data_IF_448034711928
#
_entry.id   IF_448034711928
#
_cell.length_a   1.000
_cell.length_b   1.000
_cell.length_c   1.000
_cell.angle_alpha   90.00
_cell.angle_beta   90.00
_cell.angle_gamma   90.00
#
_symmetry.space_group_name_H-M   'P 1'
#
loop_
_entity.id
_entity.type
_entity.pdbx_description
1 polymer ?
#
# COMPACT_ATOMS: atom_id res chain seq x y z
N UNK A 1 -1.07 -2.01 -10.09
CA UNK A 1 -0.14 -2.04 -9.03
C UNK A 1 -1.57 -1.49 -8.17
N UNK A 2 -1.69 -2.39 -7.10
CA UNK A 2 -2.71 -2.67 -6.22
C UNK A 2 -2.01 -2.61 -4.54
N UNK A 3 -0.18 -2.26 -4.65
CA UNK A 3 0.17 -1.98 -3.44
C UNK A 3 -0.51 -1.15 -2.39
N UNK A 4 -1.36 -0.24 -2.71
CA UNK A 4 -1.81 0.86 -1.79
C UNK A 4 -3.48 0.73 -1.66
N UNK A 5 -4.41 -0.22 -2.76
CA UNK A 5 -5.42 -0.37 -2.65
C UNK A 5 -5.78 -1.85 -2.03
N UNK A 6 -4.91 -3.17 -2.65
CA UNK A 6 -5.09 -4.12 -1.59
C UNK A 6 -5.63 -4.48 -0.32
N UNK A 7 -6.51 -5.13 0.06
CA UNK A 7 -6.81 -4.79 1.34
C UNK A 7 -7.96 -3.57 1.80
N UNK A 8 -7.88 -2.35 1.12
CA UNK A 8 -8.39 -1.30 1.15
C UNK A 8 -9.75 -1.30 0.26
N UNK A 9 -9.78 -1.53 -0.82
CA UNK A 9 -10.72 -1.52 -1.54
C UNK A 9 -11.36 -3.06 -2.33
N UNK A 10 -12.02 -3.35 -2.90
CA UNK A 10 -12.65 -4.49 -3.57
C UNK A 10 -12.14 -4.24 -4.73
N UNK A 11 -11.15 -5.36 -5.18
CA UNK A 11 -10.77 -5.61 -6.57
C UNK A 11 -11.46 -6.67 -7.09
N UNK A 12 -12.10 -6.88 -8.75
CA UNK A 12 -12.40 -8.25 -9.00
C UNK A 12 -12.29 -7.67 -10.32
N UNK A 13 -11.05 -8.78 -10.33
CA UNK A 13 -9.90 -8.71 -11.83
C UNK A 13 -11.11 -9.10 -12.91
N UNK A 14 -12.06 -10.09 -12.81
CA UNK A 14 -12.86 -9.95 -14.11
C UNK A 14 -13.56 -9.00 -14.53
N UNK A 15 -14.41 -7.99 -13.58
CA UNK A 15 -14.90 -7.01 -13.63
C UNK A 15 -14.32 -5.78 -14.22
N UNK A 16 -13.14 -6.02 -14.07
CA UNK A 16 -12.14 -4.59 -13.95
C UNK A 16 -11.27 -4.99 -15.06
N UNK A 17 -11.38 -6.03 -15.81
CA UNK A 17 -10.51 -6.50 -17.00
C UNK A 17 -8.81 -6.57 -16.69
N UNK A 18 -8.64 -7.29 -15.31
CA UNK A 18 -7.32 -7.05 -15.23
C UNK A 18 -6.94 -8.29 -15.89
N UNK A 19 -5.52 -7.86 -16.62
CA UNK A 19 -4.84 -9.16 -17.07
C UNK A 19 -3.38 -9.23 -15.75
N UNK A 20 -2.68 -8.81 -15.19
CA UNK A 20 -1.89 -8.60 -14.17
C UNK A 20 -2.41 -7.34 -13.10
N UNK A 21 -2.24 -8.38 -11.97
CA UNK A 21 -2.34 -7.52 -10.87
C UNK A 21 -1.06 -8.00 -9.28
N UNK A 22 -0.26 -6.97 -9.54
CA UNK A 22 0.86 -6.84 -8.41
C UNK A 22 0.48 -6.38 -7.02
N UNK A 23 0.33 -6.57 -5.74
CA UNK A 23 0.01 -6.54 -4.46
C UNK A 23 1.09 -6.76 -3.41
N UNK A 24 1.48 -5.93 -2.42
CA UNK A 24 2.32 -6.43 -1.58
C UNK A 24 1.09 -6.76 0.10
N UNK A 25 1.91 -7.30 0.66
CA UNK A 25 1.14 -8.42 1.67
C UNK A 25 1.12 -7.15 3.09
N UNK A 26 2.34 -6.74 3.08
CA UNK A 26 2.16 -5.54 4.15
C UNK A 26 1.54 -4.58 4.66
N UNK A 27 0.76 -4.28 3.43
CA UNK A 27 0.22 -2.94 3.75
C UNK A 27 -1.50 -3.32 3.92
N UNK A 28 -1.99 -2.55 3.21
CA UNK A 28 -3.81 -2.91 4.02
C UNK A 28 -4.46 -4.06 3.78
N UNK A 29 -3.53 -5.22 3.58
CA UNK A 29 -3.56 -7.16 3.66
C UNK A 29 -3.00 -7.43 4.81
N UNK A 30 -2.41 -6.49 5.64
CA UNK A 30 -1.85 -6.84 6.75
C UNK A 30 -1.06 -7.95 7.47
N UNK A 31 -0.50 -8.36 6.38
CA UNK A 31 0.31 -9.82 6.33
C UNK A 31 1.91 -8.87 7.06
N UNK A 32 2.83 -9.70 6.50
CA UNK A 32 4.28 -9.70 7.09
C UNK A 32 5.41 -8.77 5.92
N UNK A 33 5.79 -8.40 6.41
CA UNK A 33 7.07 -7.76 5.35
C UNK A 33 7.35 -8.96 4.79
N UNK A 34 8.10 -8.64 3.19
CA UNK A 34 8.37 -9.46 2.70
C UNK A 34 7.56 -10.08 1.78
N UNK A 35 6.45 -9.84 1.77
CA UNK A 35 4.99 -10.64 1.25
C UNK A 35 4.48 -9.81 0.19
N UNK A 36 4.04 -10.55 -0.76
CA UNK A 36 3.07 -9.85 -1.85
C UNK A 36 2.49 -11.25 -2.74
N UNK A 37 2.32 -10.30 -3.64
CA UNK A 37 1.82 -11.82 -4.90
C UNK A 37 1.50 -11.09 -6.10
N UNK A 38 1.49 -11.75 -7.29
CA UNK A 38 0.79 -11.53 -8.83
C UNK A 38 -0.62 -12.63 -8.96
N UNK A 39 -1.32 -11.57 -9.48
CA UNK A 39 -2.25 -12.47 -10.18
C UNK A 39 -1.85 -12.18 -11.73
N UNK A 40 -2.19 -13.06 -12.68
CA UNK A 40 -1.76 -13.24 -14.33
C UNK A 40 -2.83 -14.23 -14.63
N UNK A 41 -3.96 -13.28 -15.26
CA UNK A 41 -4.82 -13.99 -16.11
C UNK A 41 -4.64 -15.37 -17.18
N UNK A 42 -5.34 -16.15 -16.54
CA UNK A 42 -5.06 -17.30 -17.55
C UNK A 42 -5.14 -16.75 -19.25
N UNK A 43 -3.73 -17.50 -19.72
CA UNK A 43 -3.59 -17.26 -21.09
C UNK A 43 -2.96 -16.26 -21.28
N UNK A 44 -2.30 -15.19 -20.32
CA UNK A 44 -1.20 -14.38 -20.34
C UNK A 44 -0.42 -15.19 -20.34
N UNK A 45 0.71 -14.89 -21.29
CA UNK A 45 2.58 -15.14 -20.84
C UNK A 45 3.35 -13.77 -20.08
N UNK A 46 3.99 -14.28 -19.22
CA UNK A 46 4.58 -13.55 -18.58
C UNK A 46 6.12 -14.45 -18.47
N UNK A 47 7.01 -13.67 -19.38
CA UNK A 47 8.42 -14.44 -19.54
C UNK A 47 8.99 -14.12 -17.61
N UNK A 48 9.53 -15.10 -17.20
CA UNK A 48 10.48 -15.02 -15.75
C UNK A 48 11.44 -13.93 -15.98
N UNK A 49 11.83 -13.54 -14.53
CA UNK A 49 12.64 -12.62 -14.66
C UNK A 49 13.83 -12.94 -14.13
N UNK A 50 13.17 -13.98 -13.09
CA UNK A 50 14.38 -14.83 -12.02
C UNK A 50 14.05 -16.29 -12.37
N UNK A 51 15.53 -16.90 -12.47
CA UNK A 51 15.54 -18.46 -12.50
C UNK A 51 16.19 -18.90 -11.36
N UNK A 52 15.94 -19.99 -10.97
CA UNK A 52 16.38 -20.24 -9.52
C UNK A 52 16.13 -21.88 -9.55
N UNK A 53 16.36 -22.66 -8.34
CA UNK A 53 15.62 -24.11 -7.32
C UNK A 53 14.64 -23.69 -7.21
N UNK A 54 13.70 -24.26 -7.99
CA UNK A 54 12.32 -24.15 -7.76
C UNK A 54 11.74 -25.52 -6.65
N UNK A 55 12.27 -26.37 -6.58
CA UNK A 55 11.77 -27.29 -5.89
C UNK A 55 11.44 -28.85 -6.14
N UNK A 56 11.24 -28.44 -7.75
CA UNK A 56 10.40 -28.98 -8.76
C UNK A 56 11.55 -29.27 -10.16
N UNK A 57 11.15 -30.61 -10.77
CA UNK A 57 11.58 -31.09 -11.87
C UNK A 57 13.33 -30.90 -11.31
N UNK A 58 14.08 -31.27 -10.59
CA UNK A 58 15.48 -31.15 -10.25
C UNK A 58 16.35 -31.58 -11.28
N UNK A 59 16.37 -32.05 -12.10
CA UNK A 59 16.87 -32.45 -13.03
C UNK A 59 17.04 -31.52 -14.29
N UNK A 60 16.12 -30.36 -14.23
CA UNK A 60 16.15 -29.72 -15.36
C UNK A 60 16.80 -28.05 -15.49
N UNK A 61 17.29 -28.15 -16.58
CA UNK A 61 18.60 -27.25 -16.87
C UNK A 61 17.94 -26.03 -17.11
N UNK A 62 16.27 -26.04 -16.85
CA UNK A 62 15.70 -24.49 -17.69
C UNK A 62 14.40 -24.41 -16.42
N UNK A 63 13.53 -22.83 -16.49
CA UNK A 63 13.08 -22.60 -15.67
C UNK A 63 11.79 -23.58 -15.43
N UNK A 64 10.84 -23.71 -14.85
CA UNK A 64 9.29 -24.73 -15.36
C UNK A 64 8.61 -23.50 -16.31
N UNK A 65 7.56 -24.13 -16.67
CA UNK A 65 7.02 -23.41 -17.70
C UNK A 65 5.40 -23.22 -17.06
N UNK A 66 5.17 -23.92 -16.16
CA UNK A 66 3.92 -23.87 -14.98
C UNK A 66 3.57 -23.05 -14.14
N UNK A 67 2.83 -22.39 -14.41
CA UNK A 67 2.09 -20.90 -13.11
C UNK A 67 2.34 -21.93 -11.94
N UNK A 68 2.14 -21.47 -10.59
CA UNK A 68 2.50 -20.79 -10.66
C UNK A 68 4.08 -20.76 -10.64
N UNK A 69 4.89 -21.52 -10.66
CA UNK A 69 6.40 -22.27 -10.00
C UNK A 69 7.09 -21.80 -11.01
N UNK A 70 6.97 -21.34 -12.71
CA UNK A 70 7.38 -20.56 -13.99
C UNK A 70 7.94 -19.37 -12.65
N UNK A 71 7.31 -18.41 -12.16
CA UNK A 71 7.90 -17.14 -11.64
C UNK A 71 8.20 -17.34 -10.06
N UNK A 72 8.36 -18.18 -9.57
CA UNK A 72 8.80 -18.50 -8.50
C UNK A 72 10.13 -19.25 -8.79
N UNK A 73 11.15 -17.94 -8.29
CA UNK A 73 12.51 -18.43 -8.37
C UNK A 73 13.27 -18.70 -6.54
N UNK A 74 13.90 -19.90 -6.56
CA UNK A 74 14.16 -20.03 -5.23
C UNK A 74 13.37 -20.90 -3.94
N UNK A 75 13.80 -21.07 -2.74
CA UNK A 75 12.96 -21.69 -1.66
C UNK A 75 11.81 -20.27 -1.52
N UNK A 76 9.99 -20.56 -1.31
CA UNK A 76 9.80 -19.55 -0.74
C UNK A 76 9.81 -19.26 0.17
N UNK A 77 9.17 -17.83 0.69
CA UNK A 77 8.62 -17.48 2.09
C UNK A 77 7.91 -18.19 2.71
N UNK A 78 7.64 -19.54 3.18
CA UNK A 78 6.67 -20.01 3.63
C UNK A 78 5.96 -19.98 4.94
N UNK A 79 6.63 -19.19 5.96
CA UNK A 79 6.77 -18.11 7.05
C UNK A 79 5.65 -17.11 6.52
N UNK A 80 6.46 -16.35 5.58
CA UNK A 80 5.58 -15.19 5.41
C UNK A 80 4.29 -14.98 4.70
N UNK A 81 4.47 -16.63 4.31
CA UNK A 81 2.63 -16.75 3.53
C UNK A 81 2.14 -17.17 4.28
N UNK A 82 2.19 -18.05 5.30
CA UNK A 82 1.53 -18.65 6.27
C UNK A 82 0.90 -16.94 7.19
N UNK A 83 1.70 -15.82 7.39
CA UNK A 83 1.04 -14.75 7.56
C UNK A 83 0.67 -14.09 7.46
N UNK A 84 0.90 -14.08 5.96
CA UNK A 84 -0.45 -13.40 5.28
C UNK A 84 -1.40 -14.29 4.89
N UNK A 85 -1.41 -15.58 5.00
CA UNK A 85 -2.49 -16.31 4.90
C UNK A 85 -3.79 -15.91 6.18
N UNK A 86 -3.29 -16.05 7.54
CA UNK A 86 -3.90 -15.75 8.57
C UNK A 86 -4.33 -14.23 8.36
N UNK A 87 -3.78 -13.46 8.11
CA UNK A 87 -4.05 -11.82 7.44
C UNK A 87 -5.43 -11.81 6.69
N UNK A 88 -5.50 -12.41 5.77
CA UNK A 88 -6.56 -12.37 4.97
C UNK A 88 -8.04 -13.00 5.40
N UNK A 89 -7.80 -14.14 6.28
CA UNK A 89 -8.33 -14.95 7.22
C UNK A 89 -9.48 -13.74 8.04
N UNK A 90 -8.04 -12.93 9.04
CA UNK A 90 -8.79 -11.73 9.42
C UNK A 90 -10.20 -11.03 8.92
N UNK A 91 -9.03 -10.61 7.31
CA UNK A 91 -10.00 -9.45 6.68
C UNK A 91 -11.02 -9.82 6.20
N UNK A 92 -11.36 -10.89 6.03
CA UNK A 92 -12.82 -12.01 5.47
C UNK A 92 -13.81 -12.11 6.73
N UNK A 93 -13.53 -12.32 8.02
CA UNK A 93 -13.91 -12.29 9.07
C UNK A 93 -14.46 -11.24 9.38
N UNK A 94 -13.57 -9.72 9.74
CA UNK A 94 -14.12 -8.57 9.59
C UNK A 94 -14.67 -7.50 8.85
N UNK A 95 -14.48 -7.81 7.29
CA UNK A 95 -14.98 -7.74 6.21
C UNK A 95 -14.19 -6.09 6.24
N UNK A 96 -13.62 -6.10 4.49
CA UNK A 96 -12.75 -4.81 4.40
C UNK A 96 -13.48 -3.76 3.85
N UNK A 97 -14.83 -3.59 3.37
CA UNK A 97 -15.58 -2.40 4.23
C UNK A 97 -15.98 -1.94 5.38
N UNK A 98 -16.25 -3.12 6.17
CA UNK A 98 -15.96 -2.52 7.70
C UNK A 98 -15.16 -1.81 8.46
N UNK A 99 -13.82 -1.68 7.86
CA UNK A 99 -12.48 -1.56 8.31
C UNK A 99 -12.94 -0.23 7.32
N UNK A 100 -12.52 -0.48 5.92
CA UNK A 100 -12.58 0.68 5.29
C UNK A 100 -13.49 2.02 5.90
N UNK A 101 -14.89 1.14 6.17
CA UNK A 101 -15.76 2.48 6.69
C UNK A 101 -15.00 3.18 8.04
N UNK A 102 -14.65 2.28 8.70
CA UNK A 102 -13.94 3.02 10.32
C UNK A 102 -12.77 4.06 9.86
N UNK A 103 -11.81 3.27 8.88
CA UNK A 103 -10.82 4.28 8.45
C UNK A 103 -11.31 5.86 7.94
N UNK A 104 -12.34 5.85 7.12
CA UNK A 104 -12.91 7.26 6.06
C UNK A 104 -13.61 7.66 7.29
N UNK A 105 -14.20 7.04 8.47
CA UNK A 105 -14.97 7.96 9.54
C UNK A 105 -13.71 8.94 9.76
N UNK A 106 -12.27 8.00 10.49
CA UNK A 106 -11.50 8.58 11.34
C UNK A 106 -10.75 9.76 10.71
N UNK A 107 -10.44 9.47 8.92
CA UNK A 107 -10.07 10.70 8.24
C UNK A 107 -10.65 11.70 7.92
N UNK A 108 -12.18 11.27 7.60
CA UNK A 108 -13.39 12.85 7.77
C UNK A 108 -13.36 13.82 8.84
N UNK A 109 -13.21 13.28 10.07
CA UNK A 109 -13.14 13.65 11.21
C UNK A 109 -11.98 14.18 11.14
N UNK A 110 -10.75 14.11 11.35
CA UNK A 110 -9.51 14.56 11.45
C UNK A 110 -9.66 16.07 9.86
N UNK A 111 -10.13 15.11 8.84
CA UNK A 111 -10.08 16.90 8.00
C UNK A 111 -10.78 17.64 8.14
N UNK A 112 -12.15 17.70 8.72
CA UNK A 112 -13.22 18.23 9.26
C UNK A 112 -12.51 19.39 10.27
N UNK A 113 -11.70 18.80 10.89
CA UNK A 113 -11.42 19.56 12.55
C UNK A 113 -10.09 20.39 11.70
N UNK A 114 -8.83 20.30 10.66
CA UNK A 114 -7.65 20.81 9.99
C UNK A 114 -7.84 21.83 9.24
N UNK A 115 -9.23 21.15 8.31
CA UNK A 115 -9.64 22.28 6.71
C UNK A 115 -9.33 23.96 6.87
N UNK A 116 -9.79 24.54 8.31
CA UNK A 116 -9.73 25.91 8.44
C UNK A 116 -8.77 26.71 9.42
N UNK A 117 -7.95 25.35 9.81
CA UNK A 117 -6.57 26.09 10.69
C UNK A 117 -6.00 27.04 10.26
N UNK A 118 -5.36 28.03 9.99
CA UNK A 118 -5.15 28.98 9.31
C UNK A 118 -3.02 28.33 8.94
N UNK A 119 -2.58 28.67 7.63
CA UNK A 119 -1.68 28.27 7.73
C UNK A 119 -1.62 26.48 7.46
N UNK A 120 -2.53 25.69 7.20
CA UNK A 120 -2.56 24.64 6.98
C UNK A 120 -2.97 24.17 5.49
N UNK A 121 -1.92 23.67 4.76
CA UNK A 121 -2.34 23.28 3.32
C UNK A 121 -2.31 22.17 3.53
N UNK A 122 -3.61 21.66 2.61
CA UNK A 122 -3.91 20.08 2.78
C UNK A 122 -3.51 19.94 1.23
N UNK A 123 -3.20 18.67 0.88
CA UNK A 123 -3.06 17.97 -0.46
C UNK A 123 -4.15 17.17 -0.80
N UNK A 124 -4.40 17.18 -2.08
CA UNK A 124 -5.02 16.00 -2.95
C UNK A 124 -6.83 16.74 -2.88
N UNK A 125 -7.69 15.73 -3.61
CA UNK A 125 -8.79 16.63 -3.41
C UNK A 125 -9.75 15.64 -2.51
N UNK A 126 -10.84 16.21 -1.83
CA UNK A 126 -11.47 15.80 -0.47
C UNK A 126 -13.09 16.40 -1.30
N UNK A 127 -13.32 16.54 -2.56
CA UNK A 127 -14.31 16.72 -2.57
C UNK A 127 -15.32 14.78 -3.10
N UNK A 128 -14.66 14.07 -3.04
CA UNK A 128 -15.16 12.54 -2.83
C UNK A 128 -14.68 12.49 -1.81
N UNK A 129 -15.08 11.46 -0.38
CA UNK A 129 -14.40 10.31 0.75
C UNK A 129 -14.50 9.16 -0.11
N UNK A 130 -14.59 9.07 -1.08
CA UNK A 130 -14.15 7.63 -1.75
C UNK A 130 -12.19 7.62 -1.95
N UNK A 131 -11.47 7.02 -1.03
CA UNK A 131 -10.24 7.36 -1.27
C UNK A 131 -9.62 6.57 0.35
N UNK A 132 -8.30 6.27 -0.01
CA UNK A 132 -7.58 5.54 0.89
C UNK A 132 -7.74 7.11 2.01
N UNK A 133 -7.58 6.03 3.62
CA UNK A 133 -8.03 6.92 4.81
C UNK A 133 -6.52 7.46 5.01
N UNK A 134 -6.30 8.29 3.78
CA UNK A 134 -5.08 9.52 4.05
C UNK A 134 -4.85 11.00 3.79
N UNK A 135 -4.36 11.65 4.88
CA UNK A 135 -3.89 13.32 4.97
C UNK A 135 -2.35 13.47 4.80
N UNK A 136 -2.34 14.22 3.68
CA UNK A 136 -1.05 14.50 3.57
C UNK A 136 -1.14 16.28 3.81
N UNK A 137 -0.45 17.06 4.43
CA UNK A 137 -0.66 18.31 5.01
C UNK A 137 1.01 18.69 4.98
N UNK A 138 0.76 20.49 4.69
CA UNK A 138 1.87 21.18 5.43
C UNK A 138 1.45 22.27 6.80
N UNK A 139 2.13 22.39 7.47
CA UNK A 139 2.16 24.00 8.44
C UNK A 139 2.63 25.16 7.93
N UNK A 140 2.41 26.05 7.39
CA UNK A 140 2.86 26.97 6.73
C UNK A 140 4.04 26.72 6.08
N UNK A 141 5.78 27.39 6.19
CA UNK A 141 7.00 26.51 5.84
C UNK A 141 7.96 26.15 6.51
N UNK A 142 7.36 25.69 8.24
CA UNK A 142 7.97 24.55 8.68
C UNK A 142 8.42 23.25 7.87
N UNK A 143 9.59 22.53 8.03
CA UNK A 143 9.98 21.32 7.39
C UNK A 143 9.26 20.01 8.36
N UNK A 144 8.76 19.11 6.99
CA UNK A 144 7.72 18.25 7.28
C UNK A 144 8.43 17.29 8.68
N UNK A 145 9.64 17.01 8.64
CA UNK A 145 10.67 16.41 9.77
C UNK A 145 10.54 16.95 11.14
N UNK A 146 10.43 18.75 11.21
CA UNK A 146 10.56 19.12 12.34
C UNK A 146 8.84 19.05 13.41
N UNK A 147 7.61 19.24 12.11
CA UNK A 147 6.87 19.08 12.38
C UNK A 147 6.12 17.46 12.76
N UNK A 148 6.73 16.48 12.27
CA UNK A 148 6.19 15.48 12.69
C UNK A 148 6.95 15.23 13.77
N UNK A 149 8.30 15.69 14.15
CA UNK A 149 8.74 15.61 15.26
C UNK A 149 8.15 16.57 16.87
N UNK A 150 7.84 17.42 15.88
CA UNK A 150 6.56 18.12 17.57
C UNK A 150 5.60 17.63 17.95
N UNK A 151 4.89 16.90 16.62
CA UNK A 151 4.10 16.05 16.59
C UNK A 151 4.06 14.84 17.58
N UNK A 152 5.20 14.16 17.56
CA UNK A 152 5.53 13.22 18.62
C UNK A 152 5.91 13.00 19.58
N UNK A 153 6.73 14.25 19.67
CA UNK A 153 6.88 14.47 20.97
C UNK A 153 6.08 15.13 21.96
N UNK A 154 5.71 16.20 21.70
CA UNK A 154 4.41 17.49 22.46
C UNK A 154 3.25 16.59 22.45
N UNK A 155 2.58 15.63 21.77
CA UNK A 155 1.63 15.13 21.25
C UNK A 155 1.21 13.70 21.67
N UNK A 156 2.49 12.57 21.31
CA UNK A 156 2.49 11.57 21.11
C UNK A 156 1.95 10.86 19.65
N UNK A 157 1.79 12.03 18.33
CA UNK A 157 1.32 11.55 17.36
C UNK A 157 2.28 11.21 16.56
N UNK A 158 2.00 10.08 15.91
CA UNK A 158 2.90 9.31 15.28
C UNK A 158 2.44 9.76 13.59
N UNK A 159 3.64 9.95 12.68
CA UNK A 159 2.89 10.52 11.49
C UNK A 159 4.45 9.78 10.66
N UNK A 160 4.34 10.58 9.45
CA UNK A 160 5.49 10.04 8.24
C UNK A 160 5.58 11.36 7.51
N UNK A 161 6.65 12.28 7.90
CA UNK A 161 7.52 13.11 6.88
C UNK A 161 7.85 12.63 5.57
N UNK A 162 8.79 13.81 4.71
CA UNK A 162 9.26 13.59 3.63
C UNK A 162 8.49 13.27 2.38
N UNK A 163 8.95 12.70 1.49
CA UNK A 163 8.69 12.20 0.08
C UNK A 163 7.80 11.51 -0.14
N UNK A 164 7.62 10.18 0.95
CA UNK A 164 6.51 9.09 0.79
C UNK A 164 6.88 7.64 0.01
N UNK A 165 8.16 7.97 -0.57
CA UNK A 165 8.39 7.03 -1.46
C UNK A 165 7.51 7.67 -3.06
N UNK A 166 7.05 8.73 -2.97
CA UNK A 166 6.67 9.13 -4.54
C UNK A 166 7.34 10.77 -4.72
N UNK A 167 8.63 10.30 -5.40
CA UNK A 167 9.22 11.98 -5.99
C UNK A 167 8.28 12.36 -7.06
N UNK A 168 7.94 12.01 -8.22
CA UNK A 168 6.90 12.45 -8.96
C UNK A 168 5.97 13.04 -8.49
N UNK A 169 5.35 12.73 -7.23
CA UNK A 169 3.89 13.03 -6.49
C UNK A 169 4.41 14.48 -5.74
N UNK A 170 5.41 14.57 -5.06
CA UNK A 170 6.15 15.68 -4.73
C UNK A 170 7.04 16.76 -5.52
N UNK A 171 7.47 16.63 -6.85
CA UNK A 171 7.35 17.69 -7.89
C UNK A 171 6.37 17.71 -8.57
N UNK A 172 5.14 17.39 -8.11
CA UNK A 172 3.78 17.68 -9.15
C UNK A 172 2.75 18.48 -8.12
N UNK A 173 3.45 18.17 -6.54
CA UNK A 173 2.69 19.13 -6.03
C UNK A 173 3.66 20.51 -5.39
N UNK A 174 4.70 20.53 -5.36
CA UNK A 174 5.70 21.81 -5.31
C UNK A 174 6.42 21.32 -3.87
N UNK A 175 7.10 20.14 -3.49
CA UNK A 175 6.84 20.03 -1.64
C UNK A 175 8.11 19.31 -1.86
N UNK A 176 9.11 19.03 -3.01
CA UNK A 176 10.62 18.32 -2.95
C UNK A 176 11.18 18.87 -1.85
N UNK A 177 11.10 19.76 -1.51
CA UNK A 177 12.10 20.84 -0.21
C UNK A 177 11.75 20.62 1.04
N UNK A 178 10.24 20.73 0.84
CA UNK A 178 9.72 20.76 2.72
C UNK A 178 9.26 19.47 3.10
N UNK A 179 9.16 18.25 1.85
CA UNK A 179 8.16 17.24 2.28
C UNK A 179 6.80 17.88 2.37
N UNK A 180 5.81 16.88 2.95
CA UNK A 180 4.79 16.40 3.68
C UNK A 180 4.93 16.39 4.69
N UNK A 181 3.79 16.01 5.89
CA UNK A 181 3.04 15.26 6.76
C UNK A 181 1.93 14.67 6.22
N UNK A 182 2.76 13.34 6.67
CA UNK A 182 0.80 12.02 6.51
C UNK A 182 0.53 11.56 7.24
N UNK A 183 -0.42 11.70 7.52
CA UNK A 183 -1.80 10.66 8.67
C UNK A 183 -2.20 10.05 8.14
N UNK A 184 -2.16 8.56 8.62
CA UNK A 184 -3.09 7.53 8.15
C UNK A 184 -3.75 7.15 9.31
N UNK A 185 -5.01 6.58 8.76
CA UNK A 185 -6.05 6.08 9.84
C UNK A 185 -6.07 4.62 10.00
#
# INVERSE_FOLDING_TARGET
DASQTAGVFPIDVQKMHIDILCFTGHKGLLGPQGTGGMYVRKGVHVRPLLSGGTGVQTYSKTQPEEMPTALEAGTLNGHGIAGLDAAIGYLEETGIDTIRAKEQALMKRFYEGIKEIPGVKIYGDFSSMDRCAVVSLNIRDYDSGEVSDALLTDYGISTRSGGHCAPLMHEALGTVEQGAVRFSF
#
